data_IF_175702627894
#
_entry.id   IF_175702627894
#
_cell.length_a   1.000
_cell.length_b   1.000
_cell.length_c   1.000
_cell.angle_alpha   90.00
_cell.angle_beta   90.00
_cell.angle_gamma   90.00
#
_symmetry.space_group_name_H-M   'P 1'
#
loop_
_entity.id
_entity.type
_entity.pdbx_description
1 polymer ?
#
# COMPACT_ATOMS: atom_id res chain seq x y z
N UNK A 1 -9.91 -0.65 -10.20
CA UNK A 1 -8.90 -1.11 -9.68
C UNK A 1 -9.06 -2.48 -9.08
N UNK A 2 -8.41 -3.23 -9.12
CA UNK A 2 -8.84 -5.41 -8.61
C UNK A 2 -7.82 -5.24 -7.04
N UNK A 3 -8.51 -5.98 -5.97
CA UNK A 3 -7.79 -5.97 -4.86
C UNK A 3 -8.27 -7.51 -4.52
N UNK A 4 -6.97 -7.71 -3.94
CA UNK A 4 -6.63 -9.18 -3.70
C UNK A 4 -6.18 -9.33 -2.41
N UNK A 5 -7.53 -9.40 -1.32
CA UNK A 5 -6.54 -9.60 0.27
C UNK A 5 -6.38 -10.83 0.59
N UNK A 6 -5.21 -11.45 1.67
CA UNK A 6 -4.77 -12.55 1.90
C UNK A 6 -4.34 -12.65 3.43
N UNK A 7 -4.99 -12.97 4.23
CA UNK A 7 -4.72 -12.43 6.02
C UNK A 7 -4.21 -13.76 5.97
N UNK A 8 -2.97 -14.23 6.07
CA UNK A 8 -1.55 -15.32 7.13
C UNK A 8 -1.83 -15.20 8.33
N UNK A 9 -2.06 -15.78 9.60
CA UNK A 9 -2.13 -15.44 10.98
C UNK A 9 -2.54 -13.87 10.69
N UNK A 10 -2.12 -13.07 11.50
CA UNK A 10 -1.60 -11.77 11.64
C UNK A 10 -1.11 -11.00 10.73
N UNK A 11 -0.23 -11.17 9.72
CA UNK A 11 -0.10 -10.67 8.39
C UNK A 11 -0.97 -10.78 7.27
N UNK A 12 -1.42 -9.39 6.81
CA UNK A 12 -2.61 -9.32 6.07
C UNK A 12 -1.73 -8.56 4.55
N UNK A 13 -1.50 -9.58 3.22
CA UNK A 13 -0.80 -9.22 2.29
C UNK A 13 -1.55 -8.80 1.31
N UNK A 14 -2.02 -7.57 0.86
CA UNK A 14 -2.98 -6.83 -0.44
C UNK A 14 -1.85 -6.82 -1.89
N UNK A 15 -2.71 -7.06 -2.94
CA UNK A 15 -2.34 -7.54 -3.75
C UNK A 15 -2.77 -6.49 -5.04
N UNK A 16 -2.81 -5.18 -5.47
CA UNK A 16 -3.51 -4.56 -6.05
C UNK A 16 -3.08 -4.42 -7.54
N UNK A 17 -3.96 -4.25 -8.43
CA UNK A 17 -4.17 -4.69 -10.31
C UNK A 17 -4.74 -2.83 -10.51
N UNK A 18 -4.17 -2.86 -11.41
CA UNK A 18 -4.72 -1.35 -12.48
C UNK A 18 -4.09 -0.50 -11.87
N UNK A 19 -4.86 0.81 -11.81
CA UNK A 19 -4.36 2.34 -11.04
C UNK A 19 -4.48 2.44 -9.82
N UNK A 20 -3.65 3.08 -9.18
CA UNK A 20 -3.87 3.71 -8.05
C UNK A 20 -4.11 5.27 -7.86
N UNK A 21 -5.37 6.19 -8.18
CA UNK A 21 -5.77 7.47 -8.44
C UNK A 21 -6.48 7.85 -7.77
N UNK A 22 -7.19 8.94 -7.75
CA UNK A 22 -8.14 9.37 -6.98
C UNK A 22 -9.57 8.46 -7.11
N UNK A 23 -10.08 8.00 -8.16
CA UNK A 23 -11.45 7.39 -7.96
C UNK A 23 -10.93 5.87 -7.18
N UNK A 24 -10.00 5.21 -7.47
CA UNK A 24 -9.45 4.07 -6.85
C UNK A 24 -9.03 4.26 -5.44
N UNK A 25 -8.15 5.15 -4.75
CA UNK A 25 -7.67 5.11 -3.36
C UNK A 25 -8.47 4.89 -2.73
N UNK A 26 -10.02 5.73 -2.44
CA UNK A 26 -11.10 5.39 -1.25
C UNK A 26 -11.12 3.57 -1.69
N UNK A 27 -11.29 2.57 -2.42
CA UNK A 27 -11.28 1.38 -2.38
C UNK A 27 -10.37 0.74 -1.54
N UNK A 28 -8.68 1.21 -1.61
CA UNK A 28 -7.77 0.69 -1.25
C UNK A 28 -8.13 1.58 0.47
N UNK A 29 -8.77 2.17 0.70
CA UNK A 29 -8.73 2.61 2.29
C UNK A 29 -10.06 2.27 2.94
N UNK A 30 -11.08 1.65 1.74
CA UNK A 30 -12.31 0.71 2.22
C UNK A 30 -11.10 -0.61 2.59
N UNK A 31 -10.73 -1.17 1.87
CA UNK A 31 -10.16 -2.69 1.65
C UNK A 31 -9.12 -2.83 2.99
N UNK A 32 -8.75 -1.54 3.60
CA UNK A 32 -7.71 -1.94 4.62
C UNK A 32 -8.55 -1.48 5.90
N UNK A 33 -9.53 -0.73 6.11
CA UNK A 33 -10.30 -0.40 7.58
C UNK A 33 -10.80 -1.99 8.17
N UNK A 34 -11.07 -2.33 9.28
CA UNK A 34 -11.55 -3.12 10.06
C UNK A 34 -10.02 -4.34 9.80
N UNK A 35 -9.45 -4.88 8.67
CA UNK A 35 -8.53 -5.70 8.37
C UNK A 35 -7.53 -5.51 9.36
N UNK A 36 -6.57 -4.53 8.75
CA UNK A 36 -5.74 -3.15 9.34
C UNK A 36 -5.69 -3.55 11.30
N UNK A 37 -6.55 -3.51 11.85
CA UNK A 37 -6.85 -3.51 13.25
C UNK A 37 -6.45 -4.47 13.55
N UNK A 38 -6.54 -5.93 12.84
CA UNK A 38 -6.32 -7.14 13.67
C UNK A 38 -5.31 -7.43 12.92
N UNK A 39 -4.48 -6.93 12.20
CA UNK A 39 -3.05 -7.28 11.43
C UNK A 39 -1.87 -6.52 12.52
N UNK A 40 -0.59 -7.64 12.65
CA UNK A 40 0.17 -7.10 12.77
C UNK A 40 1.57 -6.35 12.00
N UNK A 41 1.26 -6.75 11.21
CA UNK A 41 1.97 -6.71 9.59
C UNK A 41 1.04 -6.69 8.70
N UNK A 42 1.93 -5.31 7.50
CA UNK A 42 1.08 -5.38 6.21
C UNK A 42 1.86 -5.47 5.01
N UNK A 43 1.36 -6.34 3.67
CA UNK A 43 2.51 -6.16 2.83
C UNK A 43 1.05 -5.55 1.42
N UNK A 44 1.95 -4.91 0.71
CA UNK A 44 1.51 -4.20 -0.35
C UNK A 44 2.40 -4.81 -1.56
N UNK A 45 1.51 -5.94 -2.43
CA UNK A 45 2.17 -6.28 -3.91
C UNK A 45 1.60 -5.38 -4.34
N UNK A 46 3.02 -4.59 -6.10
CA UNK A 46 2.90 -3.73 -6.57
C UNK A 46 2.73 -4.69 -8.10
N UNK A 47 2.87 -5.81 -8.36
CA UNK A 47 3.48 -6.63 -8.83
C UNK A 47 2.62 -5.90 -10.02
N UNK A 48 1.31 -5.77 -10.03
CA UNK A 48 0.17 -5.45 -11.34
C UNK A 48 -0.25 -4.37 -10.87
N UNK A 49 0.23 -2.97 -10.51
CA UNK A 49 0.23 -1.72 -10.32
C UNK A 49 0.82 -0.84 -11.63
N UNK A 50 -0.31 0.05 -11.99
CA UNK A 50 0.73 0.40 -13.39
C UNK A 50 0.84 2.00 -12.87
N UNK A 51 0.02 2.64 -12.09
CA UNK A 51 0.17 4.04 -11.46
C UNK A 51 -0.43 4.06 -10.04
N UNK A 52 0.37 5.41 -9.18
CA UNK A 52 -0.21 5.92 -8.55
C UNK A 52 0.11 7.67 -8.02
N UNK A 53 -0.84 8.00 -8.04
CA UNK A 53 -1.56 9.22 -7.79
C UNK A 53 -0.95 9.60 -6.45
N UNK A 54 -1.39 10.99 -6.07
CA UNK A 54 -1.49 11.52 -4.56
C UNK A 54 -2.09 11.34 -3.79
N UNK A 55 -3.52 10.63 -4.41
CA UNK A 55 -4.18 10.50 -3.04
C UNK A 55 -4.10 9.20 -2.95
N UNK A 56 -3.47 8.43 -3.56
CA UNK A 56 -2.77 6.66 -3.15
C UNK A 56 -1.98 6.87 -2.84
N UNK A 57 -1.19 8.07 -2.68
CA UNK A 57 0.13 8.22 -1.74
C UNK A 57 -0.06 8.12 -0.41
N UNK A 58 -1.14 9.12 -0.04
CA UNK A 58 -1.98 9.71 1.11
C UNK A 58 -2.50 8.34 1.86
N UNK A 59 -3.20 7.34 1.17
CA UNK A 59 -3.64 6.69 1.53
C UNK A 59 -2.69 5.23 2.13
N UNK A 60 -1.37 5.07 1.28
CA UNK A 60 -0.10 4.64 1.78
C UNK A 60 0.15 5.00 3.16
N UNK A 61 0.83 6.79 3.03
CA UNK A 61 1.17 7.22 4.08
C UNK A 61 0.05 6.68 5.35
N UNK A 62 -0.90 7.24 5.29
CA UNK A 62 -1.94 6.52 6.69
C UNK A 62 -1.75 4.93 7.09
N UNK A 63 -1.77 3.87 6.40
CA UNK A 63 -1.64 3.26 6.65
C UNK A 63 -0.01 2.56 7.16
N UNK A 64 0.80 3.37 6.73
CA UNK A 64 1.75 3.81 7.33
C UNK A 64 2.41 3.47 8.72
N UNK A 65 1.44 5.09 9.42
CA UNK A 65 1.54 5.45 10.37
C UNK A 65 0.49 4.45 11.26
N UNK A 66 -0.67 3.84 10.86
CA UNK A 66 -0.61 3.15 11.33
C UNK A 66 -0.08 1.77 11.57
N UNK A 67 0.49 1.22 11.11
CA UNK A 67 1.27 0.06 10.93
C UNK A 67 2.42 -0.25 11.66
N UNK A 68 3.22 1.68 12.05
CA UNK A 68 4.50 1.79 12.37
C UNK A 68 3.86 1.65 13.92
N UNK A 69 2.92 1.14 14.30
CA UNK A 69 2.73 1.13 15.97
C UNK A 69 3.00 -0.58 16.44
N UNK A 70 2.88 -1.51 15.35
CA UNK A 70 2.75 -2.48 14.91
C UNK A 70 4.06 -3.11 14.16
N UNK A 71 3.87 -4.15 13.34
CA UNK A 71 4.90 -4.84 12.97
C UNK A 71 5.52 -4.22 11.28
N UNK A 72 4.37 -2.81 11.17
CA UNK A 72 5.21 -2.15 10.03
C UNK A 72 4.32 -2.78 8.78
N UNK A 73 5.16 -1.86 7.57
CA UNK A 73 4.38 -1.66 6.25
C UNK A 73 5.50 -1.88 5.11
N UNK A 74 5.09 -2.75 4.48
CA UNK A 74 6.19 -3.22 3.19
C UNK A 74 5.51 -2.82 1.88
N UNK A 75 6.22 -2.28 0.87
CA UNK A 75 5.91 -2.40 -0.25
C UNK A 75 6.55 -3.30 -1.16
N UNK A 76 6.37 -3.96 -2.13
CA UNK A 76 6.86 -5.42 -2.82
C UNK A 76 6.59 -4.85 -4.21
N UNK A 77 7.55 -5.69 -4.80
CA UNK A 77 7.35 -5.19 -6.46
C UNK A 77 6.66 -4.23 -7.02
N UNK A 78 6.75 -3.10 -6.78
CA UNK A 78 6.66 -1.76 -7.69
C UNK A 78 7.65 -1.38 -8.87
N UNK A 79 7.37 -1.09 -9.87
CA UNK A 79 7.42 -1.07 -11.35
C UNK A 79 8.77 0.44 -11.01
N UNK A 80 8.98 0.90 -11.95
CA UNK A 80 10.53 2.00 -12.10
C UNK A 80 9.40 3.13 -11.87
N UNK A 81 8.56 3.42 -12.60
CA UNK A 81 7.26 4.53 -12.55
C UNK A 81 6.83 4.63 -10.91
N UNK A 82 6.12 4.02 -10.38
CA UNK A 82 5.87 4.35 -9.29
C UNK A 82 6.91 4.23 -8.22
N UNK A 83 8.23 3.63 -8.31
CA UNK A 83 9.28 3.69 -7.69
C UNK A 83 9.76 5.18 -7.96
N UNK A 84 9.59 5.71 -8.61
CA UNK A 84 10.14 6.87 -9.30
C UNK A 84 9.00 7.98 -8.41
N UNK A 85 7.71 7.63 -8.95
CA UNK A 85 7.07 8.68 -7.58
C UNK A 85 7.31 8.61 -6.41
N UNK A 86 7.80 7.39 -5.68
CA UNK A 86 8.23 7.43 -4.41
C UNK A 86 9.44 8.28 -4.29
N UNK A 87 10.32 7.98 -4.89
CA UNK A 87 11.61 8.57 -5.07
C UNK A 87 11.37 10.63 -4.60
N UNK A 88 10.76 11.03 -6.01
CA UNK A 88 10.62 12.52 -5.94
C UNK A 88 9.33 13.08 -5.27
N UNK A 89 8.63 11.94 -4.82
CA UNK A 89 7.63 12.72 -3.32
C UNK A 89 8.57 12.84 -2.02
N UNK A 90 9.60 12.22 -1.69
CA UNK A 90 10.10 11.29 -0.63
C UNK A 90 9.78 10.47 0.19
N UNK A 91 8.19 9.40 -0.36
CA UNK A 91 8.08 8.63 0.06
C UNK A 91 8.99 7.62 0.45
N UNK A 92 10.03 7.06 -0.80
CA UNK A 92 11.07 6.14 -0.45
C UNK A 92 12.32 6.34 0.69
N UNK A 93 11.71 7.26 1.66
CA UNK A 93 12.61 7.21 2.73
C UNK A 93 11.75 7.34 3.72
N UNK A 94 10.27 7.04 3.90
CA UNK A 94 9.38 6.94 4.64
C UNK A 94 8.74 5.26 4.67
N UNK A 95 8.80 5.11 3.64
CA UNK A 95 7.96 3.62 3.45
C UNK A 95 9.39 2.77 3.14
N UNK A 96 8.94 1.09 3.71
CA UNK A 96 9.90 0.10 3.61
C UNK A 96 9.34 -0.42 2.29
N UNK A 97 10.55 -0.22 0.91
CA UNK A 97 10.45 -0.67 -0.23
C UNK A 97 11.37 -1.37 -0.38
N UNK A 98 10.50 -2.59 -1.09
CA UNK A 98 11.63 -3.51 -1.48
C UNK A 98 11.31 -3.99 -2.95
#
# INVERSE_FOLDING_TARGET
>A
MKITKNLNGTALNIALEGRLDTTTAPELEQALKGDMDAATALMLDFAKLDYISSAGLRVLLSAHKAMSKKGGMKVVNANEMVKEVFDVTGFADILDIE
#
